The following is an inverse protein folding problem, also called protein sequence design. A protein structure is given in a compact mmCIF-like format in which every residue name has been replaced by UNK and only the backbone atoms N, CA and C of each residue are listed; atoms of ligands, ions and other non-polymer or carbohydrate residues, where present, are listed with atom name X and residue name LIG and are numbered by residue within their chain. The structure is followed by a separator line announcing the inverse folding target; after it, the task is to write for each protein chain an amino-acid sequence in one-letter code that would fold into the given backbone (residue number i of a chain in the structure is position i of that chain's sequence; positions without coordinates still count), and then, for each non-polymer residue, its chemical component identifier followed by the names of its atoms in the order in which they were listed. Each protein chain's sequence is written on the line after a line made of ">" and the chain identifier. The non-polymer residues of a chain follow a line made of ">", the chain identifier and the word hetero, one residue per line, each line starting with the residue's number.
data_IF_824689894301
#
_entry.id   IF_824689894301
#
_cell.length_a   1.000
_cell.length_b   1.000
_cell.length_c   1.000
_cell.angle_alpha   90.00
_cell.angle_beta   90.00
_cell.angle_gamma   90.00
#
_symmetry.space_group_name_H-M   'P 1'
#
loop_
_entity.id
_entity.type
_entity.pdbx_description
1 polymer ?
#
# COMPACT_ATOMS: atom_id res chain seq x y z
N UNK A 1 -1.67 23.48 -3.73
CA UNK A 1 -0.37 22.08 -3.57
C UNK A 1 -0.93 21.88 -2.33
N UNK A 2 -0.79 20.62 -2.33
CA UNK A 2 -1.06 19.93 -0.85
C UNK A 2 0.43 19.58 -0.11
N UNK A 3 0.83 20.18 0.61
CA UNK A 3 2.09 20.14 1.23
C UNK A 3 2.51 18.25 1.61
N UNK A 4 3.16 18.16 0.45
CA UNK A 4 4.13 16.82 0.55
C UNK A 4 4.06 15.97 1.99
N UNK A 5 4.59 16.61 3.11
CA UNK A 5 5.13 16.00 4.17
C UNK A 5 3.68 15.67 4.94
N UNK A 6 2.53 16.01 4.69
CA UNK A 6 1.60 15.78 5.45
C UNK A 6 0.91 14.15 4.62
N UNK A 7 1.02 13.97 3.72
CA UNK A 7 0.48 13.23 2.59
C UNK A 7 0.29 11.89 3.43
N UNK A 8 1.66 11.50 3.60
CA UNK A 8 1.88 9.70 3.60
C UNK A 8 1.50 9.11 5.11
N UNK A 9 1.59 10.22 5.69
CA UNK A 9 0.68 9.64 7.14
C UNK A 9 -0.51 9.52 7.11
N UNK A 10 -1.41 10.61 6.64
CA UNK A 10 -2.74 10.39 5.90
C UNK A 10 -3.14 9.42 5.09
N UNK A 11 -2.44 9.37 4.28
CA UNK A 11 -2.47 7.74 3.47
C UNK A 11 -2.14 6.56 4.37
N UNK A 12 -1.19 7.06 5.12
CA UNK A 12 -1.38 5.82 6.11
C UNK A 12 -2.95 5.62 7.01
N UNK A 13 -3.14 6.44 7.77
CA UNK A 13 -4.22 6.84 8.14
C UNK A 13 -5.91 5.70 7.68
N UNK A 14 -5.76 6.55 6.17
CA UNK A 14 -7.05 5.98 5.52
C UNK A 14 -6.89 4.56 5.54
N UNK A 15 -5.50 3.82 5.17
CA UNK A 15 -5.18 2.54 5.22
C UNK A 15 -5.31 1.65 6.23
N UNK A 16 -4.97 2.03 7.31
CA UNK A 16 -4.99 1.62 8.64
C UNK A 16 -6.37 1.55 9.06
N UNK A 17 -7.25 2.46 8.56
CA UNK A 17 -9.01 2.41 8.91
C UNK A 17 -9.46 1.29 7.87
N UNK A 18 -8.88 1.23 6.91
CA UNK A 18 -9.57 0.23 5.92
C UNK A 18 -8.67 -1.70 6.46
N UNK A 19 -7.76 -1.06 6.77
CA UNK A 19 -6.77 -2.77 7.16
C UNK A 19 -7.41 -3.18 8.40
N UNK A 20 -8.09 -2.19 9.75
CA UNK A 20 -8.74 -3.12 10.67
C UNK A 20 -9.84 -3.67 10.30
N UNK A 21 -11.14 -3.30 9.57
CA UNK A 21 -11.90 -3.88 8.71
C UNK A 21 -12.01 -5.02 8.21
N UNK A 22 -10.62 -5.03 7.18
CA UNK A 22 -10.12 -6.21 6.27
C UNK A 22 -10.23 -7.50 6.58
N UNK A 23 -10.64 -8.62 5.99
CA UNK A 23 -10.72 -9.98 5.93
C UNK A 23 -9.31 -10.37 5.45
N UNK A 24 -8.69 -9.70 4.45
CA UNK A 24 -7.51 -9.99 4.03
C UNK A 24 -6.39 -10.13 4.68
N UNK A 25 -5.53 -11.09 3.92
CA UNK A 25 -3.79 -11.85 4.77
C UNK A 25 -2.98 -10.61 4.27
N UNK A 26 -2.64 -9.99 5.14
CA UNK A 26 -1.47 -8.99 4.85
C UNK A 26 -1.22 -8.33 5.91
N UNK A 27 -0.07 -7.49 5.47
CA UNK A 27 0.81 -6.56 6.59
C UNK A 27 1.28 -5.27 6.18
N UNK A 28 0.44 -4.05 6.54
CA UNK A 28 0.78 -3.21 6.62
C UNK A 28 1.55 -2.11 7.45
N UNK A 29 2.85 -1.73 7.03
CA UNK A 29 4.12 -1.04 7.90
C UNK A 29 4.15 0.34 7.30
N UNK A 30 4.36 0.85 8.22
CA UNK A 30 5.23 2.44 7.90
C UNK A 30 6.83 1.96 8.41
N UNK A 31 7.99 2.76 7.31
CA UNK A 31 9.27 2.55 7.45
C UNK A 31 9.88 4.08 7.13
N UNK A 32 11.31 4.17 7.37
CA UNK A 32 11.94 5.36 7.09
C UNK A 32 13.18 4.68 6.79
N UNK A 33 13.63 4.72 5.38
CA UNK A 33 14.86 4.63 4.64
C UNK A 33 15.85 5.02 4.95
N UNK A 34 17.29 4.72 4.56
CA UNK A 34 18.39 5.52 5.03
C UNK A 34 19.01 6.69 4.80
N UNK A 35 17.60 7.60 3.40
CA UNK A 35 17.97 8.32 3.39
C UNK A 35 16.54 9.51 4.09
N UNK A 36 16.22 8.58 5.29
CA UNK A 36 15.04 9.63 5.97
C UNK A 36 13.72 9.71 5.37
N UNK A 37 13.68 8.78 4.13
CA UNK A 37 12.02 9.01 3.35
C UNK A 37 11.59 8.23 4.01
N UNK A 38 9.78 8.63 4.12
CA UNK A 38 8.83 7.67 4.76
C UNK A 38 8.27 6.83 3.54
N UNK A 39 8.12 5.55 3.92
CA UNK A 39 7.51 4.23 3.15
C UNK A 39 6.57 3.72 3.59
N UNK A 40 5.52 3.37 2.45
CA UNK A 40 4.20 2.58 3.25
C UNK A 40 4.58 1.56 2.42
N UNK A 41 4.83 0.15 2.95
CA UNK A 41 4.34 -1.26 3.18
C UNK A 41 3.25 -1.81 3.11
N UNK A 42 2.50 -2.45 1.85
CA UNK A 42 1.63 -3.27 1.72
C UNK A 42 2.08 -4.63 1.30
N UNK A 43 2.23 -5.77 2.22
CA UNK A 43 2.51 -6.94 1.47
C UNK A 43 1.32 -8.01 1.85
N UNK A 44 1.03 -8.44 0.51
CA UNK A 44 -0.68 -9.26 0.41
C UNK A 44 -0.43 -10.51 -0.08
N UNK A 45 -0.73 -11.57 1.07
CA UNK A 45 -0.52 -12.94 0.73
C UNK A 45 -1.82 -13.19 0.26
N UNK A 46 -1.77 -13.99 -0.63
CA UNK A 46 -3.31 -14.86 -0.88
C UNK A 46 -2.69 -16.28 -1.77
N UNK A 47 -3.52 -17.24 -1.64
CA UNK A 47 -3.34 -18.80 -2.68
C UNK A 47 -3.16 -19.00 -3.51
N UNK A 48 -4.15 -17.55 -3.95
CA UNK A 48 -4.06 -17.12 -5.84
C UNK A 48 -2.77 -16.89 -6.56
N UNK A 49 -2.69 -16.49 -5.65
CA UNK A 49 -0.49 -15.72 -5.97
C UNK A 49 0.02 -16.76 -6.51
N UNK A 50 -0.36 -18.58 -6.44
CA UNK A 50 0.82 -19.74 -6.43
C UNK A 50 1.74 -20.06 -6.30
N UNK A 51 2.78 -18.14 -6.67
CA UNK A 51 4.00 -18.45 -6.25
C UNK A 51 4.44 -16.55 -5.56
N UNK A 52 4.71 -16.60 -4.53
CA UNK A 52 5.45 -15.28 -3.75
C UNK A 52 4.30 -14.04 -3.58
N UNK A 53 4.44 -14.02 -2.50
CA UNK A 53 3.53 -12.51 -1.77
C UNK A 53 3.68 -11.74 -2.77
N UNK A 54 2.51 -10.60 -2.39
CA UNK A 54 2.69 -9.09 -3.32
C UNK A 54 2.70 -7.96 -2.65
N UNK A 55 4.31 -7.18 -2.96
CA UNK A 55 4.37 -6.21 -2.11
C UNK A 55 3.20 -4.93 -3.18
N UNK A 56 2.97 -3.98 -2.74
CA UNK A 56 2.85 -2.27 -2.70
C UNK A 56 3.94 -1.64 -2.09
N UNK A 57 4.49 -0.74 -2.36
CA UNK A 57 5.55 0.20 -1.94
C UNK A 57 4.85 1.37 -2.16
N UNK A 58 4.44 2.46 -1.10
CA UNK A 58 4.23 3.59 -1.37
C UNK A 58 5.41 4.53 -1.17
N UNK A 59 6.05 5.09 -1.63
CA UNK A 59 7.36 6.11 -1.71
C UNK A 59 6.95 7.57 -1.35
N UNK A 60 7.50 8.31 -0.54
CA UNK A 60 7.62 9.76 -0.41
C UNK A 60 8.19 10.33 -1.67
N UNK A 61 8.93 9.88 -2.53
CA UNK A 61 9.62 10.60 -3.56
C UNK A 61 8.70 10.23 -4.97
N UNK A 62 7.87 10.03 -4.84
CA UNK A 62 6.90 9.76 -5.63
C UNK A 62 5.20 9.94 -5.69
N UNK A 63 5.02 11.65 -5.28
CA UNK A 63 4.07 11.48 -5.02
C UNK A 63 2.52 11.74 -5.89
N UNK A 64 3.30 11.15 -6.99
CA UNK A 64 2.22 11.17 -8.13
C UNK A 64 1.69 10.01 -8.07
N UNK A 65 2.45 9.22 -7.65
CA UNK A 65 1.73 6.91 -7.69
C UNK A 65 0.72 6.99 -6.36
N UNK A 66 0.80 8.35 -5.38
CA UNK A 66 0.32 7.97 -4.03
C UNK A 66 -1.38 7.55 -3.84
N UNK A 67 -2.05 8.40 -4.87
CA UNK A 67 -3.39 8.03 -4.72
C UNK A 67 -3.61 6.87 -5.26
N UNK A 68 -3.10 6.55 -6.82
CA UNK A 68 -3.52 5.11 -7.55
C UNK A 68 -3.09 4.26 -6.77
N UNK A 69 -1.83 4.19 -5.72
CA UNK A 69 -1.44 2.94 -5.01
C UNK A 69 -2.34 2.87 -4.02
N UNK A 70 -2.55 3.63 -3.09
CA UNK A 70 -3.72 3.99 -1.85
C UNK A 70 -5.03 3.14 -2.64
N UNK A 71 -5.49 3.66 -3.33
CA UNK A 71 -6.67 3.12 -4.26
C UNK A 71 -6.97 1.90 -4.43
N UNK A 72 -5.62 1.00 -5.23
CA UNK A 72 -5.34 0.11 -5.14
C UNK A 72 -5.20 -0.67 -4.20
N UNK A 73 -4.50 -0.53 -2.78
CA UNK A 73 -4.46 -1.20 -1.67
C UNK A 73 -5.55 -1.65 -0.90
N UNK A 74 -6.76 -0.45 -0.98
CA UNK A 74 -8.27 -0.22 -0.35
C UNK A 74 -8.99 -1.20 -1.28
N UNK A 75 -8.91 -1.71 -2.82
CA UNK A 75 -9.58 -2.44 -3.63
C UNK A 75 -9.27 -3.85 -3.21
N UNK A 76 -7.82 -3.75 -2.70
CA UNK A 76 -7.36 -5.26 -2.59
C UNK A 76 -8.01 -5.84 -1.00
N UNK A 77 -7.39 -4.76 0.27
CA UNK A 77 -8.46 -4.80 1.27
C UNK A 77 -10.21 -5.22 1.57
N UNK A 78 -10.36 -4.52 0.79
CA UNK A 78 -12.55 -4.86 0.63
C UNK A 78 -12.41 -5.82 -0.55
N UNK A 79 -11.03 -6.69 -0.66
CA UNK A 79 -11.45 -8.31 -1.44
C UNK A 79 -11.87 -7.69 -3.08
N UNK A 80 -12.02 -6.68 -3.21
CA UNK A 80 -12.77 -6.85 -4.67
C UNK A 80 -11.66 -6.26 -5.67
N UNK A 81 -10.38 -6.79 -5.58
CA UNK A 81 -8.98 -6.73 -6.55
C UNK A 81 -7.98 -7.73 -5.77
N UNK A 82 -8.05 -8.62 -6.37
CA UNK A 82 -6.10 -9.66 -6.29
C UNK A 82 -5.12 -8.67 -7.21
N UNK A 83 -3.89 -8.06 -6.36
CA UNK A 83 -2.56 -7.83 -6.92
C UNK A 83 -1.66 -8.56 -8.42
N UNK A 84 -2.66 -8.46 -9.21
CA UNK A 84 -1.94 -9.07 -10.76
C UNK A 84 -0.17 -8.81 -10.74
N UNK A 85 0.38 -9.96 -11.04
CA UNK A 85 1.81 -9.69 -11.46
C UNK A 85 1.57 -8.58 -12.97
N UNK A 86 2.53 -7.22 -12.96
CA UNK A 86 2.28 -6.66 -13.97
C UNK A 86 2.63 -7.55 -15.53
N UNK A 87 2.02 -7.88 -16.05
CA UNK A 87 2.12 -8.77 -17.39
C UNK A 87 3.04 -7.58 -18.48
N UNK A 88 4.35 -7.85 -18.88
CA UNK A 88 5.07 -7.57 -19.49
C UNK A 88 4.60 -7.35 -20.93
#
# INVERSE_FOLDING_TARGET
>A
MMNSKMSLQLIYKELIDEFLVSNERCLLEIERNNNDQLIINFLHYSDKYKTNNKLIQILEIYPDSHVRLKNLVIEVLRGRKIIQKGVK
#
